data_IF_063903498485
#
_entry.id   IF_063903498485
#
_cell.length_a   1.000
_cell.length_b   1.000
_cell.length_c   1.000
_cell.angle_alpha   90.00
_cell.angle_beta   90.00
_cell.angle_gamma   90.00
#
_symmetry.space_group_name_H-M   'P 1'
#
loop_
_entity.id
_entity.type
_entity.pdbx_description
1 polymer ?
#
# COMPACT_ATOMS: atom_id res chain seq x y z
N UNK A 1 0.28 3.54 25.11
CA UNK A 1 0.66 4.09 23.63
C UNK A 1 -0.39 3.51 22.54
N UNK A 2 -1.24 4.06 22.21
CA UNK A 2 -1.69 4.17 20.72
C UNK A 2 -1.01 3.44 19.53
N UNK A 3 -1.30 2.15 19.15
CA UNK A 3 -0.69 1.36 18.64
C UNK A 3 -0.80 2.47 16.85
N UNK A 4 0.68 2.32 16.44
CA UNK A 4 0.84 3.15 15.29
C UNK A 4 -0.02 2.00 13.88
N UNK A 5 -0.76 2.54 13.49
CA UNK A 5 -1.32 1.86 11.70
C UNK A 5 0.00 2.45 10.89
N UNK A 6 0.50 1.36 10.72
CA UNK A 6 1.44 1.79 8.91
C UNK A 6 0.51 1.39 7.95
N UNK A 7 0.28 2.24 7.43
CA UNK A 7 -0.11 2.30 5.76
C UNK A 7 0.92 2.62 4.76
N UNK A 8 0.43 1.99 3.47
CA UNK A 8 1.79 1.80 2.67
C UNK A 8 1.46 2.28 1.35
N UNK A 9 1.97 3.21 0.43
CA UNK A 9 0.70 3.57 -0.53
C UNK A 9 2.08 3.80 -1.96
N UNK A 10 2.15 3.38 -2.94
CA UNK A 10 2.63 3.67 -3.91
C UNK A 10 3.17 5.33 -4.63
N UNK A 11 3.98 5.80 -4.92
CA UNK A 11 3.93 6.93 -5.72
C UNK A 11 4.53 7.43 -6.91
N UNK A 12 3.87 6.69 -7.88
CA UNK A 12 4.24 6.51 -9.51
C UNK A 12 4.56 8.08 -9.84
N UNK A 13 5.38 7.78 -10.62
CA UNK A 13 5.55 8.70 -11.88
C UNK A 13 4.60 9.50 -12.80
N UNK A 14 3.70 10.21 -12.30
CA UNK A 14 2.69 10.70 -12.85
C UNK A 14 1.26 10.39 -12.40
N UNK A 15 1.10 9.56 -11.42
CA UNK A 15 0.05 9.19 -10.45
C UNK A 15 0.04 10.05 -9.02
N UNK A 16 0.95 11.35 -8.91
CA UNK A 16 0.97 11.85 -7.34
C UNK A 16 -0.51 12.45 -7.06
N UNK A 17 -1.12 13.03 -8.18
CA UNK A 17 -2.07 13.26 -7.57
C UNK A 17 -3.10 12.55 -7.17
N UNK A 18 -3.21 11.23 -7.95
CA UNK A 18 -3.78 10.06 -7.15
C UNK A 18 -3.86 9.67 -5.98
N UNK A 19 -1.87 9.56 -5.84
CA UNK A 19 -1.55 9.44 -4.76
C UNK A 19 -1.68 9.93 -3.07
N UNK A 20 -2.14 11.42 -3.40
CA UNK A 20 -2.18 12.42 -2.48
C UNK A 20 -3.63 12.13 -2.41
N UNK A 21 -4.62 11.88 -3.42
CA UNK A 21 -6.24 12.00 -2.84
C UNK A 21 -6.31 10.54 -2.19
N UNK A 22 -5.91 9.77 -2.41
CA UNK A 22 -5.64 8.32 -1.61
C UNK A 22 -5.76 8.63 -0.08
N UNK A 23 -3.84 9.54 -0.01
CA UNK A 23 -3.64 9.62 1.29
C UNK A 23 -4.87 10.58 2.35
N UNK A 24 -5.07 11.47 1.68
CA UNK A 24 -6.08 12.68 2.04
C UNK A 24 -7.15 12.31 2.46
N UNK A 25 -7.78 10.95 1.78
CA UNK A 25 -8.90 10.27 1.65
C UNK A 25 -9.23 9.58 3.14
N UNK A 26 -7.77 9.11 3.32
CA UNK A 26 -7.93 7.82 4.56
C UNK A 26 -7.57 9.25 5.80
N UNK A 27 -6.99 9.71 5.81
CA UNK A 27 -6.76 11.26 6.79
C UNK A 27 -7.58 11.77 7.61
N UNK A 28 -8.37 12.15 6.18
CA UNK A 28 -10.01 13.10 6.27
C UNK A 28 -11.10 11.97 7.47
N UNK A 29 -10.93 10.68 7.13
CA UNK A 29 -12.03 9.81 7.85
C UNK A 29 -11.28 8.90 8.89
N UNK A 30 -10.71 9.52 9.50
CA UNK A 30 -10.02 8.58 10.73
C UNK A 30 -9.61 9.24 11.67
N UNK A 31 -9.63 9.06 13.50
CA UNK A 31 -8.90 9.93 14.08
C UNK A 31 -7.26 8.58 14.70
N UNK A 32 -7.13 7.64 13.63
CA UNK A 32 -6.13 6.39 14.21
C UNK A 32 -4.96 7.55 14.13
N UNK A 33 -4.01 6.70 14.79
CA UNK A 33 -2.64 7.02 14.86
C UNK A 33 -1.74 7.12 13.65
N UNK A 34 -1.76 7.00 12.48
CA UNK A 34 -1.07 6.68 11.15
C UNK A 34 0.18 7.09 10.46
N UNK A 35 1.17 5.97 10.61
CA UNK A 35 1.96 6.27 9.80
C UNK A 35 2.22 6.29 8.24
N UNK A 36 2.20 7.09 7.55
CA UNK A 36 1.96 7.21 6.13
C UNK A 36 3.57 6.24 5.21
N UNK A 37 3.91 5.52 5.21
CA UNK A 37 5.10 4.78 3.82
C UNK A 37 4.69 4.84 2.17
N UNK A 38 5.40 6.10 2.16
CA UNK A 38 5.13 6.93 0.52
C UNK A 38 6.37 6.27 -0.09
N UNK A 39 5.92 5.04 -0.67
CA UNK A 39 6.88 4.44 -1.46
C UNK A 39 7.14 5.02 -2.75
N UNK A 40 8.29 5.31 -2.98
CA UNK A 40 8.86 5.99 -4.71
C UNK A 40 9.69 5.14 -4.84
N UNK A 41 10.59 5.81 -6.62
CA UNK A 41 11.68 5.61 -6.84
C UNK A 41 12.86 6.77 -6.76
N UNK A 42 14.12 6.14 -6.63
CA UNK A 42 15.01 7.26 -6.25
C UNK A 42 14.88 8.47 -6.95
N UNK A 43 14.48 9.02 -8.18
CA UNK A 43 14.41 10.36 -8.86
C UNK A 43 12.58 10.74 -8.52
N UNK A 44 12.03 10.41 -7.75
CA UNK A 44 10.60 11.16 -7.37
C UNK A 44 10.69 11.19 -5.66
N UNK A 45 11.66 10.81 -5.33
CA UNK A 45 11.28 11.09 -3.96
C UNK A 45 11.31 12.71 -3.33
N UNK A 46 12.57 13.43 -3.71
CA UNK A 46 12.36 15.00 -3.67
C UNK A 46 10.87 15.73 -4.32
N UNK A 47 10.07 15.08 -5.12
CA UNK A 47 8.86 15.34 -5.74
C UNK A 47 7.98 14.93 -4.62
N UNK A 48 7.96 13.68 -4.17
CA UNK A 48 6.91 13.46 -3.05
C UNK A 48 7.16 14.06 -1.86
N UNK A 49 8.12 14.43 -1.42
CA UNK A 49 8.53 15.29 0.33
C UNK A 49 7.54 16.48 0.05
N UNK A 50 7.91 17.56 -1.87
CA UNK A 50 7.71 18.75 -2.03
C UNK A 50 5.91 18.86 -1.77
N UNK A 51 5.18 17.73 -2.47
CA UNK A 51 3.72 17.32 -2.66
C UNK A 51 3.67 17.51 -0.98
N UNK A 52 3.83 16.73 -0.47
CA UNK A 52 3.43 16.65 0.78
C UNK A 52 3.18 18.04 1.88
N UNK A 53 4.84 18.46 2.05
CA UNK A 53 5.06 19.65 2.82
C UNK A 53 4.16 21.26 2.13
N UNK A 54 3.97 20.93 0.92
CA UNK A 54 3.22 22.21 0.31
C UNK A 54 1.86 22.06 0.23
N UNK A 55 1.18 21.11 0.79
CA UNK A 55 -0.11 20.62 0.85
C UNK A 55 -1.26 20.77 1.97
N UNK A 56 -2.13 20.47 1.93
CA UNK A 56 -2.62 20.43 3.68
C UNK A 56 -2.15 19.20 3.78
N UNK A 57 -1.70 18.54 3.73
CA UNK A 57 -1.11 17.09 4.19
C UNK A 57 -0.15 17.22 4.76
N UNK A 58 0.66 18.88 4.99
CA UNK A 58 1.84 18.70 5.59
C UNK A 58 1.83 17.95 7.48
N UNK A 59 0.91 17.74 7.84
CA UNK A 59 0.53 17.49 9.34
C UNK A 59 0.78 16.43 9.47
N UNK A 60 0.53 15.04 8.40
CA UNK A 60 0.30 13.51 8.40
C UNK A 60 2.15 13.18 8.98
N UNK A 61 2.21 12.19 9.77
CA UNK A 61 3.07 11.35 10.07
C UNK A 61 3.73 10.84 8.85
N UNK A 62 4.74 10.91 8.20
CA UNK A 62 4.82 9.88 6.49
C UNK A 62 6.52 9.97 6.91
N UNK A 63 6.69 8.54 6.19
CA UNK A 63 8.30 8.04 5.79
C UNK A 63 8.45 7.92 4.28
N UNK A 64 8.91 8.41 3.61
CA UNK A 64 9.16 8.42 2.21
C UNK A 64 10.55 6.84 1.88
N UNK A 65 10.05 6.33 1.67
CA UNK A 65 10.99 4.57 1.54
C UNK A 65 11.58 5.08 -0.55
N UNK A 66 12.40 4.37 -0.38
CA UNK A 66 13.15 4.20 -2.02
C UNK A 66 12.51 2.91 -2.06
N UNK A 67 12.23 2.13 -3.63
CA UNK A 67 11.91 1.21 -3.92
C UNK A 67 13.37 1.18 -5.34
N UNK A 68 14.22 -0.04 -5.01
CA UNK A 68 15.12 -0.33 -5.65
C UNK A 68 15.08 -1.10 -7.16
N UNK A 69 14.32 -1.05 -8.19
CA UNK A 69 14.37 -1.75 -9.32
C UNK A 69 15.23 -3.03 -9.56
N UNK A 70 16.66 -2.73 -8.99
CA UNK A 70 17.88 -3.79 -9.22
C UNK A 70 17.21 -4.87 -8.88
N UNK A 71 16.13 -5.03 -7.71
CA UNK A 71 15.55 -6.79 -6.89
C UNK A 71 14.59 -7.35 -8.36
N UNK A 72 14.44 -6.50 -9.09
CA UNK A 72 13.52 -7.07 -10.19
C UNK A 72 14.53 -7.73 -11.44
N UNK A 73 15.70 -7.46 -11.61
CA UNK A 73 16.54 -7.89 -12.63
C UNK A 73 16.14 -9.29 -12.51
N UNK A 74 15.92 -9.67 -13.90
CA UNK A 74 15.69 -10.97 -14.08
C UNK A 74 14.55 -12.07 -13.76
N UNK A 75 13.92 -11.01 -13.32
CA UNK A 75 12.30 -11.59 -12.37
C UNK A 75 11.25 -11.18 -13.12
N UNK A 76 11.26 -10.15 -14.41
CA UNK A 76 10.25 -9.28 -15.15
C UNK A 76 11.10 -9.61 -16.68
N UNK A 77 10.08 -10.31 -17.49
CA UNK A 77 10.44 -10.62 -18.72
C UNK A 77 9.95 -8.57 -19.64
N UNK A 78 11.08 -8.64 -19.93
CA UNK A 78 11.35 -7.55 -20.93
C UNK A 78 10.12 -7.43 -22.10
N UNK A 79 10.12 -8.61 -22.79
CA UNK A 79 8.94 -8.65 -24.42
C UNK A 79 7.45 -8.46 -23.48
N UNK A 80 7.21 -7.85 -22.68
CA UNK A 80 5.80 -8.10 -22.64
C UNK A 80 4.87 -7.12 -23.50
N UNK A 81 3.94 -7.88 -24.03
CA UNK A 81 3.19 -6.86 -24.98
C UNK A 81 2.39 -5.27 -24.06
N UNK A 82 2.93 -5.40 -23.22
CA UNK A 82 2.37 -4.34 -22.20
C UNK A 82 2.95 -3.33 -21.66
N UNK A 83 4.36 -3.03 -21.82
CA UNK A 83 4.89 -2.42 -20.82
C UNK A 83 4.75 -1.42 -19.92
N UNK A 84 3.68 -1.16 -20.12
CA UNK A 84 3.06 -0.13 -18.68
C UNK A 84 2.67 -1.00 -17.39
N UNK A 85 2.81 -2.24 -17.68
CA UNK A 85 2.25 -3.13 -16.25
C UNK A 85 4.16 -3.44 -15.71
N UNK A 86 5.02 -3.24 -16.32
CA UNK A 86 6.78 -3.29 -16.63
C UNK A 86 6.59 -1.96 -15.33
N UNK A 87 6.34 -1.46 -14.65
CA UNK A 87 6.37 -0.34 -13.88
C UNK A 87 6.97 -0.57 -12.81
N UNK A 88 8.19 -0.32 -12.58
CA UNK A 88 8.33 -1.05 -10.92
C UNK A 88 7.64 -1.36 -9.62
N UNK A 89 6.85 0.08 -9.29
CA UNK A 89 6.49 0.18 -8.18
C UNK A 89 5.16 -0.93 -8.42
N UNK A 90 4.36 -1.48 -9.77
CA UNK A 90 3.40 -2.39 -9.52
C UNK A 90 3.87 -3.50 -9.12
N UNK A 91 5.36 -3.85 -8.21
CA UNK A 91 5.52 -4.81 -7.90
C UNK A 91 5.75 -4.75 -6.34
N UNK A 92 5.67 -3.45 -5.69
CA UNK A 92 6.00 -3.46 -4.39
C UNK A 92 5.04 -4.29 -3.63
N UNK A 93 4.05 -4.83 -3.77
CA UNK A 93 3.44 -5.51 -2.96
C UNK A 93 4.16 -6.75 -2.44
N UNK A 94 4.88 -7.43 -3.23
CA UNK A 94 5.64 -8.08 -3.26
C UNK A 94 6.86 -8.41 -2.31
N UNK A 95 7.55 -6.79 -1.82
CA UNK A 95 8.67 -6.72 -1.58
C UNK A 95 8.69 -6.05 -0.08
N UNK A 96 7.13 -5.50 0.48
CA UNK A 96 6.45 -5.24 1.63
C UNK A 96 7.34 -5.50 2.51
N UNK A 97 7.68 -6.63 2.92
CA UNK A 97 8.87 -7.50 3.75
C UNK A 97 9.76 -7.39 3.72
N UNK A 98 10.57 -6.44 3.27
CA UNK A 98 12.00 -6.03 2.90
C UNK A 98 12.21 -4.00 3.32
N UNK A 99 10.90 -3.79 2.86
CA UNK A 99 11.05 -2.24 2.72
C UNK A 99 10.49 -1.73 4.04
N UNK A 100 9.47 -2.58 4.77
CA UNK A 100 9.01 -2.15 6.34
C UNK A 100 9.45 -3.45 6.95
N UNK A 101 10.27 -3.34 8.10
CA UNK A 101 10.56 -4.17 9.13
C UNK A 101 10.07 -4.05 10.28
N UNK A 102 9.92 -3.36 10.60
CA UNK A 102 9.01 -2.41 12.33
C UNK A 102 7.74 -2.82 12.44
N UNK A 103 7.39 -3.21 11.37
CA UNK A 103 5.68 -3.79 11.69
C UNK A 103 5.44 -4.60 11.37
N UNK A 104 4.17 -5.85 12.46
CA UNK A 104 4.17 -7.35 11.90
C UNK A 104 3.29 -6.89 10.63
N UNK A 105 2.53 -6.21 10.76
CA UNK A 105 1.21 -5.90 10.09
C UNK A 105 1.03 -4.55 9.37
N UNK A 106 1.09 -4.59 8.19
CA UNK A 106 0.63 -3.41 7.13
C UNK A 106 -0.39 -3.49 6.18
N UNK A 107 -0.82 -2.10 6.42
CA UNK A 107 -1.88 -2.17 4.93
C UNK A 107 -1.53 -1.75 3.98
N UNK A 108 -1.50 -1.98 3.00
CA UNK A 108 -0.96 -1.56 1.77
C UNK A 108 -2.51 -1.20 0.68
N UNK A 109 -2.45 0.08 0.06
CA UNK A 109 -3.19 0.31 -0.87
C UNK A 109 -2.24 0.79 -2.14
N UNK A 110 -3.47 0.72 -3.42
CA UNK A 110 -3.01 1.20 -4.62
C UNK A 110 -3.81 2.67 -4.34
N UNK A 111 -2.76 3.82 -5.64
CA UNK A 111 -2.88 5.10 -5.59
C UNK A 111 -4.38 5.14 -6.30
N UNK A 112 -5.42 4.38 -6.68
CA UNK A 112 -6.64 4.72 -7.25
C UNK A 112 -7.74 4.34 -6.41
N UNK A 113 -7.36 4.09 -4.73
CA UNK A 113 -8.58 4.28 -3.97
C UNK A 113 -8.76 5.60 -3.64
N UNK A 114 -9.95 5.43 -3.37
CA UNK A 114 -10.56 6.65 -1.79
C UNK A 114 -11.62 5.82 -0.64
N UNK A 115 -10.92 6.65 0.38
CA UNK A 115 -11.05 5.56 2.02
C UNK A 115 -12.02 6.54 2.13
N UNK A 116 -13.66 5.70 2.48
CA UNK A 116 -14.53 6.85 2.55
C UNK A 116 -14.88 6.21 4.49
N UNK A 117 -14.48 5.17 4.57
CA UNK A 117 -14.51 4.71 6.53
C UNK A 117 -13.68 4.71 7.26
N UNK A 118 -13.22 4.18 8.23
CA UNK A 118 -12.47 4.41 9.44
C UNK A 118 -11.61 3.35 9.01
N UNK A 119 -10.10 3.78 8.77
CA UNK A 119 -9.00 2.31 8.02
C UNK A 119 -8.35 1.83 9.22
N UNK A 120 -8.91 1.87 10.40
CA UNK A 120 -8.65 1.18 11.60
C UNK A 120 -9.52 -0.07 11.67
N UNK A 121 -10.49 -0.35 10.99
CA UNK A 121 -11.25 -1.60 10.93
C UNK A 121 -10.87 -1.86 10.11
N UNK A 122 -10.26 -2.03 8.66
CA UNK A 122 -9.34 -2.77 8.34
C UNK A 122 -7.93 -3.50 8.93
N UNK A 123 -7.45 -2.49 9.27
CA UNK A 123 -6.69 -2.93 10.52
C UNK A 123 -6.87 -4.03 11.48
N UNK A 124 -7.87 -3.69 12.02
CA UNK A 124 -7.99 -4.50 13.32
C UNK A 124 -8.47 -6.02 12.64
N UNK A 125 -8.47 -6.21 11.53
CA UNK A 125 -8.90 -7.72 10.76
C UNK A 125 -7.65 -8.52 11.33
N UNK A 126 -8.31 -9.71 12.07
CA UNK A 126 -7.74 -10.76 12.06
C UNK A 126 -6.83 -11.42 11.14
N UNK A 127 -5.28 -11.51 10.48
CA UNK A 127 -5.06 -12.57 9.93
C UNK A 127 -4.90 -13.76 10.71
N UNK A 128 -5.63 -14.69 9.98
CA UNK A 128 -5.69 -16.37 10.64
C UNK A 128 -4.28 -16.59 10.25
N UNK A 129 -3.97 -17.31 11.16
CA UNK A 129 -2.43 -18.04 11.72
C UNK A 129 -1.90 -18.94 10.18
N UNK A 130 -1.03 -18.40 10.07
CA UNK A 130 -0.28 -18.89 8.85
C UNK A 130 -0.98 -17.94 7.59
N UNK A 131 -1.17 -17.20 7.53
CA UNK A 131 -1.43 -16.02 6.50
C UNK A 131 -0.66 -15.45 6.23
N UNK A 132 0.36 -14.83 5.07
CA UNK A 132 0.71 -13.79 5.09
C UNK A 132 0.12 -12.63 4.59
N UNK A 133 -0.81 -12.23 4.13
CA UNK A 133 -1.93 -11.44 3.76
C UNK A 133 -3.38 -11.84 3.75
N UNK A 134 -4.31 -10.68 3.92
CA UNK A 134 -5.97 -10.89 3.33
C UNK A 134 -5.83 -9.86 2.62
N UNK A 135 -7.09 -10.04 1.55
CA UNK A 135 -7.12 -9.18 -0.03
C UNK A 135 -9.34 -9.12 0.46
N UNK A 136 -9.37 -7.57 -0.05
CA UNK A 136 -10.70 -7.30 -0.86
C UNK A 136 -11.07 -9.17 -1.26
N UNK A 137 -12.14 -9.71 -1.42
CA UNK A 137 -13.03 -10.56 -2.42
C UNK A 137 -13.23 -9.45 -3.94
N UNK A 138 -13.21 -9.53 -4.70
CA UNK A 138 -13.67 -9.05 -5.96
C UNK A 138 -15.64 -9.09 -5.59
N UNK A 139 -16.09 -7.48 -6.52
CA UNK A 139 -17.01 -7.34 -6.07
C UNK A 139 -18.19 -8.47 -7.06
N UNK A 140 -18.05 -9.46 -6.48
CA UNK A 140 -19.61 -10.28 -6.81
C UNK A 140 -20.92 -9.28 -7.20
N UNK A 141 -21.57 -9.02 -8.39
CA UNK A 141 -22.79 -8.25 -8.38
C UNK A 141 -23.47 -9.41 -8.01
N UNK A 142 -24.90 -9.01 -7.07
CA UNK A 142 -25.79 -9.78 -6.28
C UNK A 142 -26.20 -10.65 -6.49
N UNK A 143 -25.59 -12.05 -6.01
CA UNK A 143 -26.63 -12.82 -5.27
C UNK A 143 -26.80 -12.11 -3.81
N UNK A 144 -27.97 -12.81 -3.40
CA UNK A 144 -28.30 -12.04 -1.78
C UNK A 144 -27.54 -12.87 -0.89
N UNK A 145 -26.80 -12.30 0.18
CA UNK A 145 -26.43 -12.52 1.00
C UNK A 145 -25.06 -13.75 1.25
N UNK A 146 -23.82 -13.10 1.15
CA UNK A 146 -22.97 -13.85 1.93
C UNK A 146 -21.91 -12.63 2.27
N UNK A 147 -21.77 -13.35 3.41
CA UNK A 147 -20.84 -12.84 4.89
C UNK A 147 -19.29 -12.58 4.43
N UNK A 148 -18.49 -11.53 4.47
CA UNK A 148 -17.04 -11.27 4.65
C UNK A 148 -16.35 -12.80 4.05
N UNK A 149 -16.21 -13.26 3.55
CA UNK A 149 -15.03 -14.64 3.15
C UNK A 149 -13.51 -13.55 2.90
N UNK A 150 -12.52 -14.13 3.66
CA UNK A 150 -11.33 -13.44 3.47
C UNK A 150 -10.26 -14.45 2.80
N UNK A 151 -10.16 -13.89 1.30
CA UNK A 151 -9.21 -15.45 0.76
C UNK A 151 -7.67 -14.94 1.57
N UNK A 152 -7.05 -15.39 1.98
CA UNK A 152 -5.32 -15.10 2.00
C UNK A 152 -4.62 -16.07 1.39
N UNK A 153 -3.34 -15.56 1.15
CA UNK A 153 -2.36 -16.34 0.55
C UNK A 153 -1.48 -16.87 2.04
N UNK A 154 -0.95 -18.05 1.97
CA UNK A 154 -0.25 -18.60 2.85
C UNK A 154 1.28 -19.00 1.67
N UNK A 155 2.25 -19.00 2.76
CA UNK A 155 3.99 -19.05 2.38
C UNK A 155 4.44 -19.92 2.89
N UNK A 156 4.95 -20.71 2.48
CA UNK A 156 5.39 -21.69 3.39
C UNK A 156 6.65 -21.75 3.63
N UNK A 157 6.96 -21.54 5.09
CA UNK A 157 8.70 -21.27 5.54
C UNK A 157 9.44 -22.43 4.34
N UNK A 158 9.97 -22.16 3.61
CA UNK A 158 11.70 -22.79 3.70
C UNK A 158 12.65 -22.58 4.78
N UNK A 159 12.55 -23.66 5.45
CA UNK A 159 13.78 -24.00 6.57
C UNK A 159 15.28 -23.72 5.64
#
# INVERSE_FOLDING_TARGET
MEEEIPVVICAAPGRMGATMAAINSIYSNTDANIVFYVVGLRNTLPRIRKWIEHSKLREINFKIVEFNPIVLKGKIRPDSSRPELLQPLNFVRFYLPLLIRQHEKVIYLDDDVIVQGDIQELYDTTLALGHAAAFSDDCDLPSAQDNNRLVGLQVGMFS
#
